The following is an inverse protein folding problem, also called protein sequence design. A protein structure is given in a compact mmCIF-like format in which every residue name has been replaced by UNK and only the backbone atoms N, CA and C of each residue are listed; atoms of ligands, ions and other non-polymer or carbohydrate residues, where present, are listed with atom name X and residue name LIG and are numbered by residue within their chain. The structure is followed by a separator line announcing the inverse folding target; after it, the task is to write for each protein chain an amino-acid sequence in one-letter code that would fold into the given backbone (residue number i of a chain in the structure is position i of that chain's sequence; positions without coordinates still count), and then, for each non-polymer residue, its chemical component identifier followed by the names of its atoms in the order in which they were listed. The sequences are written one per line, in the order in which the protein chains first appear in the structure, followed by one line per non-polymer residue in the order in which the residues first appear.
data_IF_616509352535
#
_entry.id   IF_616509352535
#
_cell.length_a   1.000
_cell.length_b   1.000
_cell.length_c   1.000
_cell.angle_alpha   90.00
_cell.angle_beta   90.00
_cell.angle_gamma   90.00
#
_symmetry.space_group_name_H-M   'P 1'
#
loop_
_entity.id
_entity.type
_entity.pdbx_description
1 polymer ?
#
# COMPACT_ATOMS: atom_id res chain seq x y z
N UNK A 1 -3.59 -2.58 -18.77
CA UNK A 1 -1.80 -3.12 -18.79
C UNK A 1 -1.64 -4.69 -19.10
N UNK A 2 -1.72 -5.29 -17.84
CA UNK A 2 -1.37 -6.82 -18.20
C UNK A 2 -2.30 -7.51 -19.33
N UNK A 3 -3.83 -7.04 -19.07
CA UNK A 3 -4.68 -7.33 -20.55
C UNK A 3 -4.44 -7.07 -21.46
N UNK A 4 -3.72 -6.40 -21.75
CA UNK A 4 -3.12 -5.50 -23.22
C UNK A 4 -2.19 -5.88 -23.39
N UNK A 5 -0.84 -6.89 -22.77
CA UNK A 5 -0.05 -7.33 -22.79
C UNK A 5 1.43 -6.22 -23.34
N UNK A 6 1.10 -4.92 -22.47
CA UNK A 6 2.00 -3.70 -23.38
C UNK A 6 3.47 -4.16 -22.92
N UNK A 7 4.07 -5.20 -22.11
CA UNK A 7 5.22 -5.00 -21.72
C UNK A 7 5.57 -6.45 -21.84
N UNK A 8 5.72 -7.35 -22.86
CA UNK A 8 6.24 -8.80 -23.03
C UNK A 8 7.51 -9.08 -21.75
N UNK A 9 8.72 -7.97 -22.40
CA UNK A 9 10.16 -8.61 -21.82
C UNK A 9 10.46 -8.26 -20.70
N UNK A 10 9.31 -8.37 -19.91
CA UNK A 10 9.38 -7.86 -17.99
C UNK A 10 10.57 -8.96 -17.81
N UNK A 11 11.38 -8.80 -17.01
CA UNK A 11 11.91 -9.71 -15.89
C UNK A 11 11.09 -10.78 -15.01
N UNK A 12 11.01 -11.67 -14.88
CA UNK A 12 10.12 -12.32 -14.46
C UNK A 12 9.44 -12.09 -12.98
N UNK A 13 10.03 -11.38 -12.09
CA UNK A 13 9.65 -11.03 -10.93
C UNK A 13 8.91 -9.33 -11.01
N UNK A 14 9.13 -8.89 -12.13
CA UNK A 14 8.67 -7.41 -12.41
C UNK A 14 7.08 -8.05 -13.31
N UNK A 15 7.42 -9.13 -13.96
CA UNK A 15 5.99 -9.90 -14.91
C UNK A 15 4.98 -10.37 -13.31
N UNK A 16 5.35 -11.01 -12.79
CA UNK A 16 4.51 -11.14 -11.41
C UNK A 16 3.99 -10.07 -10.62
N UNK A 17 4.69 -8.76 -10.29
CA UNK A 17 3.85 -7.92 -9.64
C UNK A 17 3.46 -7.46 -10.49
N UNK A 18 3.30 -7.42 -11.75
CA UNK A 18 2.61 -6.65 -13.03
C UNK A 18 1.33 -8.03 -12.86
N UNK A 19 0.86 -8.72 -12.90
CA UNK A 19 0.20 -9.78 -12.54
C UNK A 19 -0.82 -9.75 -11.47
N UNK A 20 0.07 -9.20 -10.50
CA UNK A 20 -1.04 -9.22 -8.69
C UNK A 20 -1.44 -7.75 -8.75
N UNK A 21 -1.17 -6.48 -9.56
CA UNK A 21 -1.48 -5.02 -9.19
C UNK A 21 -2.81 -5.31 -10.01
N UNK A 22 -3.60 -5.50 -10.99
CA UNK A 22 -4.84 -5.48 -11.34
C UNK A 22 -5.53 -6.65 -10.55
N UNK A 23 -5.22 -7.33 -10.03
CA UNK A 23 -6.15 -8.75 -8.99
C UNK A 23 -6.52 -8.01 -7.52
N UNK A 24 -5.39 -7.44 -7.29
CA UNK A 24 -5.34 -6.82 -5.89
C UNK A 24 -6.06 -5.32 -6.05
N UNK A 25 -6.24 -4.75 -6.89
CA UNK A 25 -6.57 -3.52 -7.25
C UNK A 25 -7.81 -3.56 -7.35
N UNK A 26 -8.20 -4.81 -7.94
CA UNK A 26 -9.90 -4.78 -7.88
C UNK A 26 -10.49 -5.41 -7.06
N UNK A 27 -9.82 -6.17 -6.11
CA UNK A 27 -10.64 -6.37 -4.87
C UNK A 27 -10.03 -5.02 -3.86
N UNK A 28 -9.92 -4.72 -3.76
CA UNK A 28 -9.37 -3.74 -2.77
C UNK A 28 -10.62 -2.55 -3.17
N UNK A 29 -11.07 -2.09 -4.42
CA UNK A 29 -11.98 -1.34 -4.88
C UNK A 29 -13.55 -2.31 -4.69
N UNK A 30 -13.90 -3.10 -4.76
CA UNK A 30 -14.71 -4.15 -4.05
C UNK A 30 -14.69 -3.94 -2.84
N UNK A 31 -13.65 -3.54 -1.79
CA UNK A 31 -13.72 -4.15 -0.63
C UNK A 31 -14.10 -2.56 -0.21
N UNK A 32 -14.06 -0.79 -0.73
CA UNK A 32 -14.34 -0.06 -0.07
C UNK A 32 -15.86 0.46 -0.65
N UNK A 33 -15.92 -0.51 -1.79
CA UNK A 33 -17.50 -0.57 -2.54
C UNK A 33 -18.11 -1.58 -1.55
N UNK A 34 -17.96 -2.30 -0.53
CA UNK A 34 -18.77 -2.70 0.03
C UNK A 34 -19.43 -2.76 1.10
N UNK A 35 -20.87 -2.67 1.60
CA UNK A 35 -21.68 -2.27 2.58
C UNK A 35 -20.67 -2.79 3.85
N UNK A 36 -21.03 -1.16 4.79
CA UNK A 36 -20.14 -1.50 6.34
C UNK A 36 -20.57 -2.58 7.08
N UNK A 37 -19.87 -3.58 7.38
CA UNK A 37 -20.00 -4.81 8.19
C UNK A 37 -19.78 -4.77 9.37
N UNK A 38 -20.20 -5.34 10.55
CA UNK A 38 -19.62 -4.59 11.94
C UNK A 38 -17.93 -5.28 11.92
N UNK A 39 -18.06 -5.54 11.35
CA UNK A 39 -16.03 -6.13 11.52
C UNK A 39 -15.15 -5.27 10.55
N UNK A 40 -15.64 -4.61 9.10
CA UNK A 40 -15.32 -3.39 8.73
C UNK A 40 -15.33 -2.22 9.42
N UNK A 41 -16.51 -1.96 10.15
CA UNK A 41 -16.68 -1.17 10.65
C UNK A 41 -15.31 -0.21 11.62
N UNK A 42 -14.37 -1.17 12.30
CA UNK A 42 -12.92 -1.28 12.96
C UNK A 42 -12.19 0.06 12.05
N UNK A 43 -11.94 -0.22 10.35
CA UNK A 43 -11.20 0.00 9.90
C UNK A 43 -11.80 0.72 8.37
N UNK A 44 -13.10 0.35 7.80
CA UNK A 44 -13.55 1.36 7.01
C UNK A 44 -13.52 2.86 6.68
N UNK A 45 -13.34 4.16 7.96
CA UNK A 45 -13.18 5.35 7.53
C UNK A 45 -11.64 5.27 6.60
N UNK A 46 -11.12 4.46 7.16
CA UNK A 46 -9.70 4.04 7.01
C UNK A 46 -8.91 3.58 4.92
N UNK A 47 -9.70 2.32 4.95
CA UNK A 47 -9.64 2.17 3.83
C UNK A 47 -10.13 2.89 2.14
N UNK A 48 -11.12 3.97 2.36
CA UNK A 48 -11.48 4.87 1.82
C UNK A 48 -10.50 6.13 1.75
N UNK A 49 -9.79 6.36 2.37
CA UNK A 49 -8.75 7.21 2.54
C UNK A 49 -7.59 7.47 1.44
N UNK A 50 -7.43 6.40 0.18
CA UNK A 50 -6.21 6.13 -0.57
C UNK A 50 -7.56 5.55 -1.81
N UNK A 51 -6.98 5.79 -2.76
CA UNK A 51 -7.56 5.43 -4.59
C UNK A 51 -6.68 4.08 -4.64
N UNK A 52 -7.65 2.99 -4.66
CA UNK A 52 -6.93 1.19 -4.28
C UNK A 52 -5.82 0.95 -5.01
N UNK A 53 -5.34 1.63 -5.89
CA UNK A 53 -3.91 1.65 -7.31
C UNK A 53 -2.78 1.94 -6.42
N UNK A 54 -2.95 3.07 -5.79
CA UNK A 54 -2.19 3.33 -4.37
C UNK A 54 -1.96 1.93 -3.37
N UNK A 55 -3.07 1.99 -2.50
CA UNK A 55 -3.02 0.94 -1.90
C UNK A 55 -2.59 -0.46 -1.97
N UNK A 56 -2.78 -0.83 -3.40
CA UNK A 56 -2.13 -1.84 -4.07
C UNK A 56 -0.72 -2.44 -4.24
N UNK A 57 -0.36 -1.04 -4.71
CA UNK A 57 1.46 -0.95 -5.38
C UNK A 57 2.42 -1.00 -3.78
N UNK A 58 1.40 -0.03 -2.78
CA UNK A 58 1.89 0.13 -0.90
C UNK A 58 2.26 -1.25 -0.29
N UNK A 59 1.25 -2.25 -0.70
CA UNK A 59 0.91 -3.55 0.05
C UNK A 59 1.52 -4.38 -0.49
N UNK A 60 1.67 -4.81 -2.05
CA UNK A 60 3.15 -5.43 -2.62
C UNK A 60 4.26 -5.18 -2.49
N UNK A 61 4.59 -3.57 -2.29
CA UNK A 61 5.83 -3.31 -2.42
C UNK A 61 6.68 -3.23 -0.47
N UNK A 62 5.45 -3.12 0.59
CA UNK A 62 5.79 -3.11 1.84
C UNK A 62 5.81 -4.86 1.99
N UNK A 63 5.11 -5.56 1.65
CA UNK A 63 4.92 -7.03 1.87
C UNK A 63 6.55 -7.72 1.14
N UNK A 64 6.29 -7.45 -0.35
CA UNK A 64 7.91 -7.75 -0.30
C UNK A 64 9.10 -7.40 -0.06
N UNK A 65 9.41 -6.28 0.06
CA UNK A 65 10.50 -5.54 0.92
C UNK A 65 10.63 -6.24 2.43
N UNK A 66 9.54 -6.53 3.41
CA UNK A 66 9.83 -7.04 4.66
C UNK A 66 10.10 -8.66 4.25
N UNK A 67 9.77 -9.80 3.55
CA UNK A 67 10.07 -11.28 2.86
C UNK A 67 11.15 -11.01 2.37
N UNK A 68 11.84 -10.09 1.83
CA UNK A 68 13.35 -10.23 0.75
C UNK A 68 14.39 -9.95 2.21
N UNK A 69 13.82 -9.18 3.22
CA UNK A 69 14.74 -8.56 4.61
C UNK A 69 14.26 -9.11 5.77
N UNK A 70 13.72 -10.49 5.15
CA UNK A 70 13.63 -11.56 6.37
C UNK A 70 14.53 -12.42 7.02
N UNK A 71 14.79 -12.89 8.17
CA UNK A 71 15.61 -13.92 7.84
C UNK A 71 16.24 -15.08 7.25
N UNK A 72 17.43 -15.22 7.35
CA UNK A 72 17.92 -15.89 6.23
C UNK A 72 17.61 -17.11 5.77
N UNK A 73 16.83 -18.03 7.10
CA UNK A 73 16.29 -19.33 6.43
C UNK A 73 14.93 -19.56 5.90
N UNK A 74 14.01 -18.50 6.12
CA UNK A 74 12.63 -18.87 5.89
C UNK A 74 12.43 -17.80 5.13
N UNK A 75 12.07 -17.39 4.12
CA UNK A 75 11.53 -16.17 3.18
C UNK A 75 10.09 -15.43 3.85
N UNK A 76 10.15 -15.13 5.16
CA UNK A 76 8.11 -15.22 5.69
C UNK A 76 8.87 -13.84 6.85
N UNK A 77 7.16 -13.66 7.34
CA UNK A 77 7.05 -12.69 8.02
C UNK A 77 6.03 -12.63 8.98
N UNK A 78 6.59 -12.33 10.56
CA UNK A 78 5.42 -12.32 11.05
C UNK A 78 3.94 -11.43 10.57
N UNK A 79 3.18 -12.13 10.89
CA UNK A 79 1.90 -11.54 10.07
C UNK A 79 1.04 -9.99 10.62
N UNK A 80 1.47 -10.22 11.89
CA UNK A 80 0.85 -8.97 12.86
C UNK A 80 1.91 -7.76 12.86
N UNK A 81 3.39 -8.21 12.29
CA UNK A 81 4.52 -7.26 12.05
C UNK A 81 4.02 -6.44 10.84
N UNK A 82 4.04 -7.29 9.97
CA UNK A 82 3.81 -6.96 8.52
C UNK A 82 2.62 -6.27 8.63
N UNK A 83 1.64 -6.48 9.35
CA UNK A 83 0.04 -5.63 8.80
C UNK A 83 0.17 -4.21 9.38
N UNK A 84 0.86 -4.22 10.82
CA UNK A 84 1.18 -2.81 11.25
C UNK A 84 2.14 -2.24 10.53
N UNK A 85 3.13 -2.46 9.70
CA UNK A 85 3.50 -1.59 8.74
C UNK A 85 3.34 -1.43 7.80
N UNK A 86 2.73 -2.08 6.79
CA UNK A 86 1.64 -2.10 6.09
C UNK A 86 0.76 -0.49 6.10
N UNK A 87 -0.37 -1.06 7.39
CA UNK A 87 -1.43 0.06 7.85
C UNK A 87 -0.71 1.42 7.70
N UNK A 88 0.48 1.60 8.39
CA UNK A 88 1.22 2.59 9.00
C UNK A 88 2.08 3.32 7.22
N UNK A 89 2.57 2.49 6.88
CA UNK A 89 2.63 3.03 5.38
C UNK A 89 1.57 3.74 4.96
N UNK A 90 0.39 3.32 4.18
CA UNK A 90 -0.63 3.60 3.78
C UNK A 90 -1.07 4.95 4.99
N UNK A 91 -1.17 5.13 5.95
CA UNK A 91 -1.17 6.47 6.93
C UNK A 91 -0.34 7.54 6.21
N UNK A 92 0.97 7.44 6.31
CA UNK A 92 2.22 8.25 5.65
C UNK A 92 1.71 8.73 4.01
N UNK A 93 1.23 7.80 3.12
CA UNK A 93 0.92 7.81 1.76
C UNK A 93 -0.50 8.71 1.96
N UNK A 94 -1.33 8.19 2.67
CA UNK A 94 -3.11 9.20 3.00
C UNK A 94 -2.56 10.85 3.47
N UNK A 95 -1.24 10.76 4.53
CA UNK A 95 -0.87 12.24 5.15
C UNK A 95 -0.35 13.23 4.32
N UNK A 96 0.46 12.64 2.99
CA UNK A 96 1.14 13.13 2.28
C UNK A 96 0.26 13.36 0.97
N UNK A 97 -0.89 12.79 0.68
CA UNK A 97 -1.74 12.57 -0.57
C UNK A 97 -2.53 13.70 0.00
N UNK A 98 -2.95 13.65 1.11
CA UNK A 98 -4.42 14.85 1.49
C UNK A 98 -4.01 16.02 1.77
N UNK A 99 -2.56 16.71 2.23
CA UNK A 99 -1.91 18.11 2.12
C UNK A 99 -1.40 17.89 0.50
N UNK A 100 -1.14 17.31 -0.22
CA UNK A 100 -0.93 17.93 -1.90
C UNK A 100 -1.83 17.99 -2.35
N UNK A 101 -3.35 17.19 -1.92
CA UNK A 101 -4.44 17.46 -2.77
C UNK A 101 -5.48 19.05 -2.40
N UNK A 102 -4.96 18.93 -1.10
CA UNK A 102 -5.50 20.41 -0.65
C UNK A 102 -5.17 21.75 -0.52
N UNK A 103 -3.48 21.45 -0.67
CA UNK A 103 -3.06 22.60 -1.44
C UNK A 103 -2.98 22.84 -3.06
N UNK A 104 -3.45 21.87 -3.53
CA UNK A 104 -3.74 22.10 -5.09
C UNK A 104 -5.82 22.65 -5.08
N UNK A 105 -6.27 21.91 -4.04
CA UNK A 105 -7.78 22.56 -4.14
C UNK A 105 -7.60 24.34 -4.25
N UNK A 106 -6.93 24.64 -2.79
CA UNK A 106 -6.90 25.97 -2.53
C UNK A 106 -6.14 27.14 -3.36
N UNK A 107 -5.22 26.38 -4.25
CA UNK A 107 -4.74 26.88 -5.21
C UNK A 107 -5.61 27.45 -6.38
N UNK A 108 -6.58 26.34 -7.08
CA UNK A 108 -7.81 26.38 -7.81
C UNK A 108 -8.69 27.52 -7.66
N UNK A 109 -9.03 27.38 -6.15
CA UNK A 109 -9.92 28.34 -5.73
C UNK A 109 -9.77 29.45 -5.67
N UNK A 110 -8.19 29.84 -5.04
CA UNK A 110 -7.76 31.32 -5.23
C UNK A 110 -7.62 32.59 -6.73
N UNK A 111 -8.00 31.44 -7.65
CA UNK A 111 -8.13 32.29 -9.11
C UNK A 111 -9.40 32.64 -9.43
N UNK A 112 -10.52 32.67 -8.23
CA UNK A 112 -12.19 32.82 -8.39
C UNK A 112 -12.74 33.59 -7.27
N UNK A 113 -12.03 34.09 -5.84
CA UNK A 113 -13.01 34.23 -5.26
C UNK A 113 -12.21 35.34 -3.78
N UNK A 114 -12.34 36.41 -4.23
CA UNK A 114 -12.28 37.50 -3.34
C UNK A 114 -12.80 37.40 -1.49
N UNK A 115 -11.35 36.73 -0.72
CA UNK A 115 -12.29 36.67 0.73
C UNK A 115 -10.77 36.10 1.81
N UNK A 116 -10.78 36.80 2.41
CA UNK A 116 -9.60 36.38 3.31
C UNK A 116 -9.18 34.85 4.22
N UNK A 117 -8.71 34.23 3.31
CA UNK A 117 -7.78 33.42 3.77
C UNK A 117 -6.73 32.78 2.27
N UNK A 118 -6.35 33.84 1.63
CA UNK A 118 -5.20 33.60 0.44
C UNK A 118 -4.11 32.98 0.82
N UNK A 119 -4.34 31.56 0.37
CA UNK A 119 -2.84 30.79 0.71
C UNK A 119 -1.53 31.43 0.90
N UNK A 120 -0.91 31.80 1.88
CA UNK A 120 0.30 32.46 2.26
C UNK A 120 1.26 31.45 1.29
N UNK A 121 2.23 32.53 0.96
CA UNK A 121 2.93 31.95 -0.07
C UNK A 121 4.04 30.67 0.37
N UNK A 122 4.15 30.72 1.85
CA UNK A 122 4.41 29.74 2.83
C UNK A 122 4.08 28.28 2.34
N UNK A 123 2.54 27.98 1.89
CA UNK A 123 1.75 26.64 1.88
C UNK A 123 2.60 26.02 0.61
N UNK A 124 2.93 27.18 -0.83
CA UNK A 124 3.03 27.17 -2.09
C UNK A 124 4.63 26.32 -1.95
N UNK A 125 5.08 26.94 -0.97
CA UNK A 125 6.71 26.65 -0.55
C UNK A 125 6.95 25.63 -0.04
N UNK A 126 6.10 25.20 0.93
CA UNK A 126 6.08 24.01 1.54
C UNK A 126 5.81 22.65 0.60
N UNK A 127 4.44 23.10 -0.14
CA UNK A 127 4.26 22.23 -1.10
C UNK A 127 5.41 21.45 -2.23
N UNK A 128 6.25 22.83 -2.84
CA UNK A 128 7.20 22.43 -3.69
C UNK A 128 8.74 21.88 -2.82
N UNK A 129 8.47 22.11 -1.68
CA UNK A 129 9.67 21.36 -0.93
C UNK A 129 9.38 19.84 -0.94
N UNK A 130 8.31 20.16 -0.07
CA UNK A 130 7.66 18.23 -0.06
C UNK A 130 7.59 17.63 -1.01
N UNK A 131 7.59 18.15 -2.49
CA UNK A 131 7.47 17.30 -3.34
C UNK A 131 8.87 17.14 -4.13
N UNK A 132 9.69 18.15 -3.77
CA UNK A 132 11.26 17.87 -3.84
C UNK A 132 11.87 17.16 -2.73
N UNK A 133 11.84 16.98 -1.82
CA UNK A 133 12.14 15.85 -0.69
C UNK A 133 11.47 14.31 -1.44
N UNK A 134 10.06 14.00 -1.66
CA UNK A 134 10.13 13.19 -2.80
C UNK A 134 10.89 12.87 -4.00
N UNK A 135 11.01 13.52 -4.66
CA UNK A 135 11.87 13.49 -5.84
C UNK A 135 13.19 13.36 -5.51
N UNK A 136 13.93 13.87 -4.40
CA UNK A 136 14.91 12.76 -3.69
C UNK A 136 15.01 11.56 -2.78
N UNK A 137 13.62 11.21 -3.02
CA UNK A 137 13.96 10.05 -2.08
C UNK A 137 13.84 10.13 -0.89
N UNK A 138 13.91 10.91 -0.12
CA UNK A 138 13.88 11.87 1.55
C UNK A 138 12.95 11.74 1.98
N UNK A 139 12.20 10.62 1.95
CA UNK A 139 10.23 10.58 2.63
C UNK A 139 10.43 10.87 3.80
N UNK A 140 10.89 10.52 4.88
CA UNK A 140 11.24 10.73 6.07
C UNK A 140 11.48 12.15 6.80
N UNK A 141 12.15 13.11 5.92
CA UNK A 141 11.66 14.62 5.89
C UNK A 141 10.68 15.51 5.47
N UNK A 142 10.40 14.30 4.54
CA UNK A 142 8.85 15.02 3.70
C UNK A 142 7.64 14.93 4.97
N UNK A 143 7.71 13.50 5.64
CA UNK A 143 7.23 13.05 6.71
C UNK A 143 6.70 14.05 7.96
N UNK A 144 8.20 14.77 8.24
CA UNK A 144 8.63 15.26 9.05
C UNK A 144 7.58 17.07 9.20
N UNK A 145 7.67 17.43 7.56
CA UNK A 145 7.23 18.50 7.31
C UNK A 145 5.62 18.54 6.89
N UNK A 146 5.18 17.32 7.10
CA UNK A 146 3.44 17.19 7.05
C UNK A 146 3.28 16.94 8.37
N UNK A 147 3.62 16.62 9.24
CA UNK A 147 3.40 16.55 11.02
C UNK A 147 2.85 17.39 11.16
N UNK A 148 3.07 18.81 11.25
CA UNK A 148 2.51 20.10 11.76
C UNK A 148 1.17 20.20 10.90
N UNK A 149 0.26 19.47 10.50
CA UNK A 149 -0.88 19.25 9.91
C UNK A 149 -1.84 18.62 10.80
N UNK A 150 -2.95 18.82 11.22
CA UNK A 150 -4.11 19.11 12.21
C UNK A 150 -4.68 17.23 12.67
N UNK A 151 -3.80 16.08 11.57
CA UNK A 151 -4.49 14.94 11.01
C UNK A 151 -3.69 13.91 12.22
N UNK A 152 -4.80 13.35 13.28
CA UNK A 152 -4.13 12.77 14.50
C UNK A 152 -4.11 11.15 13.51
N UNK A 153 -2.64 10.62 14.80
CA UNK A 153 -1.91 9.53 13.77
C UNK A 153 -3.28 8.15 14.56
N UNK A 154 -2.88 7.60 13.51
CA UNK A 154 -3.90 6.19 13.44
C UNK A 154 -3.10 5.40 14.78
N UNK A 155 -4.08 4.71 15.46
CA UNK A 155 -4.02 3.82 16.35
C UNK A 155 -3.21 2.49 15.83
N UNK A 156 -1.85 1.79 16.50
CA UNK A 156 -1.31 0.72 15.99
C UNK A 156 -2.76 -0.57 15.98
N UNK A 157 -3.81 -0.24 16.46
CA UNK A 157 -4.83 -1.21 16.57
C UNK A 157 -5.58 -0.88 15.28
N UNK A 158 -5.61 -0.39 14.71
CA UNK A 158 -6.13 0.16 13.34
C UNK A 158 -5.15 -0.12 12.13
N UNK A 159 -4.09 0.38 12.40
CA UNK A 159 -3.17 -0.20 11.18
C UNK A 159 -3.04 -1.60 10.86
N UNK A 160 -3.11 -2.35 12.09
CA UNK A 160 -2.93 -3.94 12.21
C UNK A 160 -4.10 -4.29 11.27
N UNK A 161 -5.16 -4.09 11.78
CA UNK A 161 -6.66 -4.34 11.51
C UNK A 161 -6.69 -3.82 9.67
N UNK A 162 -6.85 -2.60 9.45
CA UNK A 162 -6.59 -2.42 7.78
C UNK A 162 -5.50 -2.76 7.35
N UNK A 163 -3.89 -3.58 7.86
CA UNK A 163 -2.87 -4.19 7.17
C UNK A 163 -3.42 -5.83 7.34
N UNK A 164 -4.15 -6.14 8.24
CA UNK A 164 -4.32 -7.81 7.81
C UNK A 164 -5.27 -8.04 7.04
N UNK A 165 -6.57 -7.02 6.83
CA UNK A 165 -7.56 -7.14 5.64
C UNK A 165 -6.59 -6.58 3.98
N UNK A 166 -5.89 -5.79 4.09
CA UNK A 166 -5.00 -5.72 3.11
C UNK A 166 -4.41 -6.91 2.78
N UNK A 167 -3.45 -7.59 3.47
CA UNK A 167 -2.48 -8.73 3.36
C UNK A 167 -3.56 -9.73 2.69
N UNK A 168 -5.11 -9.88 3.45
CA UNK A 168 -5.97 -10.96 3.32
C UNK A 168 -6.22 -10.88 2.07
N UNK A 169 -6.76 -9.77 1.49
CA UNK A 169 -6.80 -9.78 -0.33
C UNK A 169 -5.93 -9.70 -1.07
N UNK A 170 -4.31 -9.61 -0.53
CA UNK A 170 -3.39 -9.85 -1.45
C UNK A 170 -3.41 -11.41 -1.46
N UNK A 171 -3.13 -12.17 -0.41
CA UNK A 171 -3.18 -13.59 -0.33
C UNK A 171 -4.18 -14.26 -0.80
N UNK A 172 -5.36 -13.74 -1.27
CA UNK A 172 -6.64 -14.28 -2.01
C UNK A 172 -6.28 -14.10 -3.77
N UNK A 173 -6.02 -13.49 -4.22
CA UNK A 173 -5.70 -12.76 -5.60
C UNK A 173 -4.40 -12.97 -6.09
N UNK A 174 -3.30 -13.00 -5.35
CA UNK A 174 -1.75 -13.04 -5.75
C UNK A 174 -1.59 -15.05 -6.23
N UNK A 175 -1.61 -14.97 -7.38
CA UNK A 175 -0.78 -16.51 -7.99
C UNK A 175 0.47 -16.40 -8.60
N UNK A 176 0.79 -17.22 -8.80
CA UNK A 176 2.25 -17.64 -9.21
C UNK A 176 2.20 -19.09 -10.13
N UNK A 177 2.60 -18.91 -11.37
CA UNK A 177 2.95 -20.17 -12.15
C UNK A 177 4.25 -20.48 -11.88
N UNK A 178 4.47 -21.81 -11.65
CA UNK A 178 6.21 -22.48 -11.67
C UNK A 178 6.24 -22.52 -12.82
N UNK A 179 7.60 -22.55 -13.06
CA UNK A 179 8.45 -22.56 -14.14
C UNK A 179 7.54 -23.93 -15.02
N UNK A 180 6.85 -23.70 -16.25
CA UNK A 180 7.25 -25.06 -17.06
C UNK A 180 7.68 -26.07 -16.65
N UNK A 181 7.57 -27.29 -16.30
CA UNK A 181 7.84 -28.48 -16.36
C UNK A 181 7.51 -28.85 -17.53
N UNK A 182 9.22 -29.65 -18.27
CA UNK A 182 8.80 -29.87 -19.71
C UNK A 182 7.77 -30.69 -20.15
N UNK A 183 6.60 -31.13 -19.75
CA UNK A 183 5.36 -32.21 -19.58
C UNK A 183 4.34 -31.17 -20.30
N UNK A 184 4.59 -31.02 -21.82
CA UNK A 184 3.07 -30.57 -22.25
C UNK A 184 1.66 -30.81 -21.85
N UNK A 185 1.49 -32.74 -21.27
CA UNK A 185 0.25 -32.81 -20.52
C UNK A 185 -0.78 -32.49 -19.94
N UNK A 186 -0.37 -31.28 -18.54
CA UNK A 186 -0.81 -30.82 -17.86
C UNK A 186 -0.78 -29.51 -18.11
N UNK A 187 -2.38 -29.16 -17.06
CA UNK A 187 -2.84 -27.72 -17.55
C UNK A 187 -1.97 -26.90 -16.39
N UNK A 188 -1.81 -25.66 -17.15
CA UNK A 188 -0.65 -25.03 -16.24
C UNK A 188 -1.44 -24.87 -14.66
N UNK A 189 -0.19 -25.19 -13.79
CA UNK A 189 -0.16 -25.26 -12.50
C UNK A 189 0.09 -23.62 -11.87
N UNK A 190 -1.24 -23.24 -11.15
CA UNK A 190 -1.58 -21.80 -10.57
C UNK A 190 -1.44 -21.94 -8.79
N UNK A 191 -0.81 -21.68 -8.66
CA UNK A 191 -0.64 -21.79 -6.90
C UNK A 191 -0.41 -19.99 -6.31
N UNK A 192 -1.28 -20.00 -4.90
CA UNK A 192 -1.10 -18.95 -4.26
C UNK A 192 0.53 -18.09 -4.04
N UNK A 193 0.82 -17.07 -4.47
CA UNK A 193 2.29 -16.85 -4.35
C UNK A 193 2.40 -16.67 -3.16
N UNK A 194 1.53 -16.13 -2.10
CA UNK A 194 1.76 -16.29 -0.52
C UNK A 194 0.94 -16.94 0.50
N UNK A 195 1.50 -17.88 1.59
CA UNK A 195 0.93 -18.43 2.36
C UNK A 195 0.82 -18.22 3.95
N UNK A 196 -0.29 -18.14 4.46
CA UNK A 196 -0.36 -17.90 5.97
C UNK A 196 -0.25 -19.31 6.59
N UNK A 197 0.73 -19.60 7.55
CA UNK A 197 1.25 -20.67 8.33
C UNK A 197 1.23 -19.81 9.76
N UNK A 198 1.07 -21.25 10.86
CA UNK A 198 1.43 -21.12 12.27
C UNK A 198 2.56 -21.45 12.53
N UNK A 199 3.88 -21.51 13.11
CA UNK A 199 4.60 -21.58 13.50
C UNK A 199 4.58 -21.79 15.07
N UNK A 200 4.88 -23.01 15.81
CA UNK A 200 5.14 -22.83 17.12
C UNK A 200 6.50 -22.59 17.86
N UNK A 201 6.80 -21.34 18.61
CA UNK A 201 8.06 -21.05 18.85
C UNK A 201 8.53 -22.00 19.40
N UNK A 202 9.62 -22.46 18.86
CA UNK A 202 10.68 -23.37 20.38
C UNK A 202 11.55 -22.43 20.71
N UNK A 203 10.72 -22.13 22.10
CA UNK A 203 11.47 -21.49 23.06
C UNK A 203 13.22 -21.83 23.09
N UNK A 204 14.28 -21.92 22.15
CA UNK A 204 15.79 -22.10 22.33
C UNK A 204 16.03 -21.42 23.65
N UNK A 205 16.07 -21.97 24.70
CA UNK A 205 16.86 -21.40 26.09
C UNK A 205 18.18 -20.90 25.82
N UNK A 206 18.56 -19.64 25.85
CA UNK A 206 19.97 -19.15 26.33
C UNK A 206 20.44 -18.58 25.28
#
# INVERSE_FOLDING_TARGET
MCEKKLAPNLPYMKKLFLGWFEPLRNAIEKEQKAEKTKKKAAFAPFIDCLPADKMAVIVMHKLMGLLMTGDRDERSVRVVEAAVQIGAAIEHEVRIHNFLEKTKKSQRKGISAESPESMTNETIILRKRVQNLIRRKRVSEAQKLVKNDKFKSWGRDTQAKLGCCLIELLTETAYVQPPVSQSTENPPDFRPAFRHTFKIATNEAG
#
